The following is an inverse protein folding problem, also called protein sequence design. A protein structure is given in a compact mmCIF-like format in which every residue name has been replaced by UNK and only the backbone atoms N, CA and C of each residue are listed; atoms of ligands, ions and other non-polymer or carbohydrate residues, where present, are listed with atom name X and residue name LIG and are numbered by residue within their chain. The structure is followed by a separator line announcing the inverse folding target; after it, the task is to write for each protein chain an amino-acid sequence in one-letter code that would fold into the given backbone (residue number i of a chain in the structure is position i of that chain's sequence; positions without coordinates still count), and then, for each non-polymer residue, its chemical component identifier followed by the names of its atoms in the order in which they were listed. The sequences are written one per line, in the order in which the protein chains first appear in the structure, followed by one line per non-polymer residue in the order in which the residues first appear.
data_IF_867719560657
#
_entry.id   IF_867719560657
#
_cell.length_a   1.000
_cell.length_b   1.000
_cell.length_c   1.000
_cell.angle_alpha   90.00
_cell.angle_beta   90.00
_cell.angle_gamma   90.00
#
_symmetry.space_group_name_H-M   'P 1'
#
loop_
_entity.id
_entity.type
_entity.pdbx_description
1 polymer ?
#
# COMPACT_ATOMS: atom_id res chain seq x y z
N UNK A 1 -31.37 1.81 -67.19
CA UNK A 1 -30.48 2.82 -68.17
C UNK A 1 -29.42 4.41 -67.66
N UNK A 2 -29.89 4.33 -66.06
CA UNK A 2 -29.36 5.67 -65.28
C UNK A 2 -28.05 5.31 -64.76
N UNK A 3 -27.46 4.27 -64.34
CA UNK A 3 -26.46 3.49 -64.33
C UNK A 3 -24.95 4.01 -64.50
N UNK A 4 -24.92 4.58 -65.50
CA UNK A 4 -24.09 4.84 -66.58
C UNK A 4 -23.66 6.28 -65.97
N UNK A 5 -24.30 7.16 -66.64
CA UNK A 5 -24.35 8.69 -65.94
C UNK A 5 -24.04 8.69 -64.44
N UNK A 6 -24.95 8.32 -63.41
CA UNK A 6 -24.66 8.28 -62.12
C UNK A 6 -23.18 7.98 -62.26
N UNK A 7 -22.77 6.88 -62.24
CA UNK A 7 -21.00 6.34 -62.38
C UNK A 7 -19.81 7.17 -62.60
N UNK A 8 -20.31 7.79 -63.52
CA UNK A 8 -19.00 8.61 -64.32
C UNK A 8 -19.38 10.40 -63.10
N UNK A 9 -20.45 11.11 -63.02
CA UNK A 9 -20.71 11.88 -61.98
C UNK A 9 -19.94 11.69 -60.88
N UNK A 10 -20.17 10.29 -59.95
CA UNK A 10 -19.86 9.85 -58.93
C UNK A 10 -18.47 10.10 -59.07
N UNK A 11 -17.55 9.59 -59.89
CA UNK A 11 -15.94 9.25 -59.90
C UNK A 11 -15.68 10.86 -60.04
N UNK A 12 -16.10 11.57 -60.43
CA UNK A 12 -15.55 13.16 -61.10
C UNK A 12 -15.74 13.72 -59.34
N UNK A 13 -17.09 13.60 -58.83
CA UNK A 13 -16.86 14.22 -57.12
C UNK A 13 -15.98 13.50 -56.36
N UNK A 14 -15.61 12.26 -56.23
CA UNK A 14 -15.07 11.61 -55.26
C UNK A 14 -13.16 11.76 -55.58
N UNK A 15 -12.89 12.17 -57.12
CA UNK A 15 -11.84 12.37 -57.34
C UNK A 15 -11.35 13.84 -56.82
N UNK A 16 -12.02 14.67 -56.91
CA UNK A 16 -12.44 15.83 -56.85
C UNK A 16 -10.93 16.00 -55.02
N UNK A 17 -9.95 16.72 -55.49
CA UNK A 17 -9.19 16.48 -53.92
C UNK A 17 -9.91 17.15 -53.12
N UNK A 18 -11.08 18.32 -52.56
CA UNK A 18 -11.59 18.58 -51.72
C UNK A 18 -12.47 17.68 -51.20
N UNK A 19 -12.81 16.75 -51.98
CA UNK A 19 -13.90 15.48 -51.42
C UNK A 19 -12.92 14.66 -50.57
N UNK A 20 -12.05 14.48 -50.96
CA UNK A 20 -10.84 13.27 -51.00
C UNK A 20 -10.12 14.14 -49.03
N UNK A 21 -9.61 15.71 -49.14
CA UNK A 21 -9.50 16.11 -48.14
C UNK A 21 -10.60 16.17 -46.83
N UNK A 22 -12.08 15.99 -47.47
CA UNK A 22 -13.14 16.21 -46.45
C UNK A 22 -13.29 14.56 -45.94
N UNK A 23 -13.10 13.72 -46.85
CA UNK A 23 -12.85 12.33 -46.17
C UNK A 23 -12.02 11.85 -45.55
N UNK A 24 -10.67 12.38 -45.89
CA UNK A 24 -9.14 12.17 -45.25
C UNK A 24 -9.42 12.56 -43.56
N UNK A 25 -9.94 13.92 -43.78
CA UNK A 25 -10.27 14.94 -42.18
C UNK A 25 -11.25 14.05 -41.43
N UNK A 26 -12.41 13.45 -41.64
CA UNK A 26 -13.30 12.85 -41.31
C UNK A 26 -12.77 11.39 -40.64
N UNK A 27 -11.82 10.95 -41.34
CA UNK A 27 -11.19 9.42 -40.79
C UNK A 27 -10.55 9.52 -40.00
N UNK A 28 -9.28 10.95 -40.07
CA UNK A 28 -8.39 10.96 -38.75
C UNK A 28 -9.28 11.18 -37.42
N UNK A 29 -10.42 12.00 -37.53
CA UNK A 29 -11.38 12.15 -36.75
C UNK A 29 -11.97 11.02 -35.81
N UNK A 30 -12.24 10.23 -37.19
CA UNK A 30 -12.96 9.03 -36.25
C UNK A 30 -11.92 7.75 -35.85
N UNK A 31 -10.46 7.91 -36.56
CA UNK A 31 -9.18 7.16 -36.21
C UNK A 31 -8.21 7.70 -35.14
N UNK A 32 -8.53 8.91 -34.54
CA UNK A 32 -7.84 9.49 -33.33
C UNK A 32 -9.05 9.30 -31.83
N UNK A 33 -10.46 9.37 -32.40
CA UNK A 33 -11.61 9.46 -31.20
C UNK A 33 -11.84 7.49 -30.99
N UNK A 34 -11.03 6.68 -31.55
CA UNK A 34 -10.79 5.75 -31.90
C UNK A 34 -9.37 4.95 -31.11
N UNK A 35 -8.29 5.57 -30.95
CA UNK A 35 -7.02 5.57 -30.58
C UNK A 35 -7.21 6.20 -29.16
N UNK A 36 -7.97 6.90 -28.74
CA UNK A 36 -8.25 8.02 -27.61
C UNK A 36 -9.03 6.58 -26.59
N UNK A 37 -9.84 5.79 -26.72
CA UNK A 37 -11.13 5.48 -25.98
C UNK A 37 -10.34 3.61 -26.16
N UNK A 38 -9.42 3.53 -27.35
CA UNK A 38 -8.52 2.14 -26.58
C UNK A 38 -7.35 2.41 -26.07
N UNK A 39 -7.03 3.75 -25.48
CA UNK A 39 -6.01 4.12 -24.41
C UNK A 39 -6.67 3.71 -22.95
N UNK A 40 -7.36 4.42 -23.17
CA UNK A 40 -8.48 4.67 -21.87
C UNK A 40 -8.81 3.29 -21.12
N UNK A 41 -9.12 2.08 -22.26
CA UNK A 41 -9.94 1.01 -21.93
C UNK A 41 -8.53 0.43 -21.63
N UNK A 42 -7.27 0.25 -22.07
CA UNK A 42 -5.92 -0.38 -21.56
C UNK A 42 -5.27 -0.21 -20.03
N UNK A 43 -6.01 1.36 -20.16
CA UNK A 43 -5.51 2.02 -18.77
C UNK A 43 -6.30 1.59 -17.56
N UNK A 44 -7.72 1.38 -17.88
CA UNK A 44 -8.65 1.12 -16.79
C UNK A 44 -8.68 -0.39 -16.61
N UNK A 45 -8.56 -1.04 -17.33
CA UNK A 45 -7.29 -2.29 -17.25
C UNK A 45 -6.88 -2.75 -16.06
N UNK A 46 -5.03 -1.97 -16.32
CA UNK A 46 -4.09 -1.94 -15.63
C UNK A 46 -4.22 -1.42 -14.35
N UNK A 47 -5.36 -0.22 -14.36
CA UNK A 47 -5.90 0.22 -12.83
C UNK A 47 -6.59 -0.80 -11.88
N UNK A 48 -7.68 -1.10 -12.82
CA UNK A 48 -8.48 -2.60 -12.31
C UNK A 48 -7.60 -3.79 -11.25
N UNK A 49 -6.81 -4.61 -12.08
CA UNK A 49 -5.71 -5.16 -12.06
C UNK A 49 -4.92 -5.07 -10.29
N UNK A 50 -4.77 -3.77 -10.61
CA UNK A 50 -3.64 -2.77 -9.77
C UNK A 50 -4.89 -2.64 -8.39
N UNK A 51 -6.07 -2.19 -8.25
CA UNK A 51 -6.98 -1.96 -7.52
C UNK A 51 -7.61 -3.38 -6.81
N UNK A 52 -7.45 -4.97 -7.92
CA UNK A 52 -7.79 -5.71 -7.12
C UNK A 52 -6.76 -6.82 -6.45
N UNK A 53 -5.30 -6.41 -6.69
CA UNK A 53 -4.55 -6.55 -5.69
C UNK A 53 -4.35 -5.92 -4.83
N UNK A 54 -4.34 -4.80 -4.67
CA UNK A 54 -4.69 -4.45 -3.36
C UNK A 54 -5.50 -4.20 -2.41
N UNK A 55 -6.47 -4.86 -2.61
CA UNK A 55 -7.98 -5.24 -2.06
C UNK A 55 -7.60 -6.40 -1.86
N UNK A 56 -7.06 -7.20 -2.44
CA UNK A 56 -6.36 -8.65 -1.68
C UNK A 56 -5.21 -8.85 -0.93
N UNK A 57 -4.90 -7.94 -0.98
CA UNK A 57 -3.27 -7.56 0.31
C UNK A 57 -4.63 -7.16 1.52
N UNK A 58 -4.85 -6.49 1.24
CA UNK A 58 -5.27 -5.62 2.61
C UNK A 58 -6.48 -6.43 3.16
N UNK A 59 -7.33 -7.43 2.45
CA UNK A 59 -7.99 -8.35 3.50
C UNK A 59 -7.10 -9.21 4.09
N UNK A 60 -6.27 -9.55 3.38
CA UNK A 60 -5.21 -10.74 3.87
C UNK A 60 -4.70 -9.93 5.34
N UNK A 61 -3.90 -8.65 4.87
CA UNK A 61 -3.20 -8.15 6.25
C UNK A 61 -4.24 -7.88 7.34
N UNK A 62 -5.82 -7.41 7.27
CA UNK A 62 -6.86 -7.67 8.10
C UNK A 62 -7.21 -8.74 8.39
N UNK A 63 -7.31 -9.80 7.68
CA UNK A 63 -7.50 -11.11 8.59
C UNK A 63 -6.84 -11.65 9.46
N UNK A 64 -5.22 -11.73 9.44
CA UNK A 64 -4.03 -11.93 10.17
C UNK A 64 -3.86 -10.20 11.70
N UNK A 65 -4.49 -9.18 11.15
CA UNK A 65 -4.83 -8.26 12.15
C UNK A 65 -5.68 -8.54 13.28
N UNK A 66 -6.67 -9.40 12.44
CA UNK A 66 -8.13 -9.63 13.54
C UNK A 66 -7.53 -10.90 14.09
N UNK A 67 -6.78 -12.04 13.67
CA UNK A 67 -6.82 -13.06 14.32
C UNK A 67 -5.59 -12.53 15.87
N UNK A 68 -4.97 -11.76 15.70
CA UNK A 68 -3.77 -11.20 16.09
C UNK A 68 -4.32 -10.29 17.35
N UNK A 69 -5.48 -9.50 17.01
CA UNK A 69 -6.44 -8.59 17.50
C UNK A 69 -7.04 -9.63 18.83
N UNK A 70 -7.75 -10.12 18.28
CA UNK A 70 -8.76 -11.71 18.99
C UNK A 70 -7.80 -12.58 19.87
N UNK A 71 -6.36 -12.96 19.95
CA UNK A 71 -5.57 -13.77 20.51
C UNK A 71 -5.31 -12.94 21.39
N UNK A 72 -4.61 -11.40 21.41
CA UNK A 72 -4.56 -10.50 22.42
C UNK A 72 -5.73 -10.35 23.37
N UNK A 73 -6.71 -9.82 22.87
CA UNK A 73 -7.80 -10.01 23.51
C UNK A 73 -8.60 -10.90 24.48
N UNK A 74 -7.94 -12.43 24.48
CA UNK A 74 -8.27 -13.40 25.34
C UNK A 74 -7.41 -13.54 26.36
N UNK A 75 -7.83 -13.49 27.67
CA UNK A 75 -7.56 -13.24 29.26
C UNK A 75 -6.16 -14.33 29.12
N UNK A 76 -5.91 -15.54 28.19
CA UNK A 76 -5.18 -16.15 28.55
C UNK A 76 -3.63 -15.77 27.60
N UNK A 77 -4.39 -15.14 26.63
CA UNK A 77 -3.23 -14.36 25.56
C UNK A 77 -2.46 -12.94 26.00
N UNK A 78 -3.45 -12.09 27.10
CA UNK A 78 -2.74 -10.65 27.65
C UNK A 78 -1.77 -11.74 28.73
N UNK A 79 -2.24 -12.33 29.70
CA UNK A 79 -1.49 -13.30 30.41
C UNK A 79 -0.57 -13.95 30.24
N UNK A 80 -0.31 -14.26 28.97
CA UNK A 80 1.23 -14.72 28.31
C UNK A 80 2.10 -13.73 27.54
N UNK A 81 2.00 -12.90 26.89
CA UNK A 81 2.09 -11.83 26.89
C UNK A 81 2.74 -10.68 27.44
N UNK A 82 2.22 -10.84 28.50
CA UNK A 82 2.43 -10.23 30.10
C UNK A 82 3.63 -11.11 31.31
N UNK A 83 3.44 -12.09 30.74
CA UNK A 83 4.89 -12.79 31.47
C UNK A 83 5.81 -12.74 31.09
N UNK A 84 5.90 -12.61 29.10
CA UNK A 84 7.03 -12.77 28.22
C UNK A 84 7.74 -11.44 28.50
N UNK A 85 6.49 -10.46 28.37
CA UNK A 85 7.32 -9.39 28.20
C UNK A 85 8.12 -7.92 29.52
N UNK A 86 6.83 -8.72 30.73
CA UNK A 86 6.89 -8.06 31.97
C UNK A 86 7.65 -8.69 32.98
N UNK A 87 8.01 -9.92 32.97
CA UNK A 87 8.44 -11.34 33.75
C UNK A 87 7.22 -11.11 34.98
N UNK A 88 6.05 -10.92 34.76
CA UNK A 88 5.34 -10.63 35.83
C UNK A 88 4.94 -11.88 36.39
N UNK A 89 4.65 -12.71 37.82
CA UNK A 89 4.50 -13.64 38.10
C UNK A 89 2.73 -13.90 38.85
N UNK A 90 2.20 -14.56 39.27
CA UNK A 90 1.25 -14.48 40.32
C UNK A 90 1.52 -14.37 41.69
N UNK A 91 0.74 -13.29 42.52
CA UNK A 91 1.33 -13.06 43.69
C UNK A 91 1.91 -14.56 44.74
N UNK A 92 1.32 -15.50 44.05
CA UNK A 92 1.96 -16.49 44.68
C UNK A 92 3.11 -17.80 44.05
N UNK A 93 3.17 -17.08 42.91
CA UNK A 93 4.45 -18.12 41.85
C UNK A 93 5.59 -17.55 42.32
N UNK A 94 6.83 -18.23 42.60
CA UNK A 94 8.26 -17.90 42.85
C UNK A 94 8.75 -17.96 41.76
N UNK A 95 9.73 -16.66 41.12
CA UNK A 95 10.43 -16.50 40.06
C UNK A 95 12.09 -16.51 40.01
N UNK A 96 12.48 -17.87 39.89
CA UNK A 96 13.90 -18.08 40.14
C UNK A 96 14.65 -17.52 38.92
N UNK A 97 15.77 -16.62 38.81
CA UNK A 97 16.22 -16.24 37.50
C UNK A 97 17.88 -16.38 38.23
N UNK A 98 18.09 -17.05 37.59
CA UNK A 98 19.60 -17.63 37.64
C UNK A 98 20.46 -17.19 36.32
N UNK A 99 21.04 -16.08 36.86
CA UNK A 99 22.80 -15.56 36.54
C UNK A 99 23.32 -16.83 36.81
N UNK A 100 23.86 -16.87 35.31
CA UNK A 100 25.32 -17.51 35.59
C UNK A 100 26.25 -16.79 35.57
N UNK A 101 26.56 -16.13 36.85
CA UNK A 101 27.83 -15.69 36.91
C UNK A 101 29.16 -16.95 37.27
N UNK A 102 29.75 -16.26 35.85
CA UNK A 102 31.25 -16.76 35.65
C UNK A 102 32.04 -16.00 36.84
N UNK A 103 32.64 -16.41 37.56
CA UNK A 103 33.53 -15.45 38.58
C UNK A 103 34.31 -14.75 38.02
N UNK A 104 34.20 -13.79 38.26
CA UNK A 104 35.81 -13.27 38.86
C UNK A 104 35.49 -11.87 39.59
N UNK A 105 35.98 -11.76 41.37
CA UNK A 105 36.04 -11.04 42.32
C UNK A 105 36.20 -9.41 41.64
N UNK A 106 35.32 -8.65 41.79
CA UNK A 106 35.42 -7.36 41.96
C UNK A 106 34.35 -6.75 42.46
N UNK A 107 34.69 -6.09 43.77
CA UNK A 107 34.08 -5.19 44.54
C UNK A 107 32.95 -4.76 44.42
N UNK A 108 32.01 -5.15 45.68
CA UNK A 108 30.72 -4.56 45.33
C UNK A 108 30.87 -3.12 45.88
N UNK A 109 30.93 -2.12 44.84
CA UNK A 109 30.72 -1.09 44.67
C UNK A 109 29.32 -0.30 45.00
N UNK A 110 28.25 -0.04 46.16
CA UNK A 110 27.07 0.31 46.47
C UNK A 110 26.82 1.74 45.46
N UNK A 111 26.34 0.85 43.94
CA UNK A 111 26.27 1.99 43.41
C UNK A 111 24.80 3.30 44.04
N UNK A 112 25.46 4.05 44.95
CA UNK A 112 24.95 5.49 45.06
C UNK A 112 24.05 6.31 44.23
N UNK A 113 22.97 5.59 44.02
CA UNK A 113 22.34 6.52 42.65
C UNK A 113 22.70 8.11 42.93
N UNK A 114 23.24 8.74 42.62
CA UNK A 114 23.24 10.32 42.23
C UNK A 114 22.12 10.66 41.42
N UNK A 115 21.18 11.18 42.15
CA UNK A 115 19.74 12.10 41.32
C UNK A 115 20.27 12.90 40.50
N UNK A 116 20.74 12.08 39.18
CA UNK A 116 21.13 13.50 38.54
C UNK A 116 19.23 14.29 38.13
N UNK A 117 19.57 15.50 38.54
CA UNK A 117 18.42 16.36 38.07
C UNK A 117 17.95 16.20 36.66
N UNK A 118 16.54 15.97 36.45
CA UNK A 118 16.02 16.02 35.08
C UNK A 118 16.19 17.27 34.55
N UNK A 119 17.29 17.55 33.29
CA UNK A 119 17.98 18.20 32.36
C UNK A 119 16.46 18.31 31.56
N UNK A 120 15.32 18.90 31.67
CA UNK A 120 14.08 19.82 31.13
C UNK A 120 14.67 19.60 29.73
N UNK A 121 14.06 18.66 28.71
CA UNK A 121 14.15 18.75 27.30
C UNK A 121 12.90 19.16 26.99
N UNK A 122 13.67 20.45 26.50
CA UNK A 122 12.69 21.49 25.65
C UNK A 122 12.29 20.90 24.58
N UNK A 123 11.15 21.28 23.84
CA UNK A 123 10.11 20.56 23.14
C UNK A 123 10.35 20.68 21.50
N UNK A 124 11.59 22.07 21.28
CA UNK A 124 11.59 22.10 20.20
C UNK A 124 12.91 22.00 19.11
N UNK A 125 13.70 21.17 20.18
CA UNK A 125 15.08 20.51 19.49
C UNK A 125 14.59 19.25 19.03
N UNK A 126 13.30 18.89 18.70
CA UNK A 126 12.71 17.85 18.08
C UNK A 126 12.83 17.92 16.46
N UNK A 127 12.87 18.91 15.92
CA UNK A 127 12.90 19.82 14.37
C UNK A 127 13.91 20.43 13.82
N UNK A 128 15.08 20.00 14.00
CA UNK A 128 16.23 20.19 13.76
C UNK A 128 16.95 19.53 12.91
#
# INVERSE_FOLDING_TARGET
MFDFYQKRKFREIVNSPITQGVILTMCLIIGWSAYVRFDVAMEMRERRIQAETQTAALESHKATLKDKVEYLSSDRGIEAEMRRQFDVALPDEKVVVIIDREEDGKSIASTSTMLEEPKERVWYQFWQ
#
